data_IF_957712819280
#
_entry.id   IF_957712819280
#
_cell.length_a   1.000
_cell.length_b   1.000
_cell.length_c   1.000
_cell.angle_alpha   90.00
_cell.angle_beta   90.00
_cell.angle_gamma   90.00
#
_symmetry.space_group_name_H-M   'P 1'
#
loop_
_entity.id
_entity.type
_entity.pdbx_description
1 polymer ?
#
# COMPACT_ATOMS: atom_id res chain seq x y z
N UNK A 1 -6.66 -7.68 -29.79
CA UNK A 1 -5.15 -8.18 -29.66
C UNK A 1 -5.46 -9.54 -28.00
N UNK A 2 -4.69 -10.09 -28.15
CA UNK A 2 -5.00 -11.12 -26.97
C UNK A 2 -4.14 -10.98 -25.15
N UNK A 3 -4.96 -10.43 -24.19
CA UNK A 3 -3.98 -10.70 -23.20
C UNK A 3 -4.96 -11.52 -22.03
N UNK A 4 -4.63 -12.42 -22.09
CA UNK A 4 -5.14 -13.93 -21.03
C UNK A 4 -4.16 -13.96 -20.16
N UNK A 5 -4.29 -13.49 -19.16
CA UNK A 5 -3.47 -13.82 -17.75
C UNK A 5 -4.11 -14.30 -16.70
N UNK A 6 -4.52 -15.83 -16.74
CA UNK A 6 -4.94 -16.00 -15.63
C UNK A 6 -3.99 -16.30 -14.58
N UNK A 7 -3.29 -15.08 -13.43
CA UNK A 7 -3.06 -15.02 -12.41
C UNK A 7 -3.42 -16.17 -11.37
N UNK A 8 -2.73 -17.46 -11.19
CA UNK A 8 -2.99 -18.39 -9.88
C UNK A 8 -2.31 -17.50 -8.83
N UNK A 9 -3.27 -16.86 -7.62
CA UNK A 9 -3.24 -16.06 -6.55
C UNK A 9 -3.07 -16.94 -5.91
N UNK A 10 -1.89 -17.91 -5.09
CA UNK A 10 -1.72 -18.38 -3.72
C UNK A 10 -2.10 -17.05 -3.03
N UNK A 11 -2.63 -17.56 -1.94
CA UNK A 11 -3.43 -16.31 -1.30
C UNK A 11 -2.40 -15.52 -0.50
N UNK A 12 -1.94 -14.39 -1.17
CA UNK A 12 -1.71 -13.13 -0.90
C UNK A 12 -2.50 -12.40 -0.43
N UNK A 13 -2.32 -11.74 0.52
CA UNK A 13 -3.18 -10.65 1.26
C UNK A 13 -3.22 -9.09 0.32
N UNK A 14 -4.30 -9.22 -0.34
CA UNK A 14 -3.88 -8.25 -0.85
C UNK A 14 -4.83 -7.11 0.43
N UNK A 15 -4.30 -5.74 0.05
CA UNK A 15 -4.03 -4.36 0.86
C UNK A 15 -4.33 -3.39 0.18
N UNK A 16 -5.11 -2.30 0.90
CA UNK A 16 -5.70 -0.82 0.61
C UNK A 16 -5.10 0.30 1.57
N UNK A 17 -4.38 0.96 1.21
CA UNK A 17 -3.77 1.81 1.82
C UNK A 17 -4.50 3.35 1.72
N UNK A 18 -4.93 4.37 2.31
CA UNK A 18 -5.38 5.32 1.68
C UNK A 18 -4.95 6.39 2.72
N UNK A 19 -4.63 7.89 2.26
CA UNK A 19 -3.62 8.76 2.89
C UNK A 19 -5.12 9.44 3.94
N UNK A 20 -6.01 9.36 3.53
CA UNK A 20 -7.03 10.23 4.47
C UNK A 20 -7.43 9.09 5.41
N UNK A 21 -7.19 7.73 5.64
CA UNK A 21 -7.64 6.58 6.66
C UNK A 21 -6.30 6.92 7.61
N UNK A 22 -4.75 7.70 7.15
CA UNK A 22 -4.09 7.89 8.06
C UNK A 22 -3.90 9.47 8.68
N UNK A 23 -5.15 10.17 8.10
CA UNK A 23 -5.08 11.65 8.95
C UNK A 23 -4.47 12.61 7.63
N UNK A 24 -3.82 12.26 6.20
CA UNK A 24 -3.59 13.03 5.28
C UNK A 24 -4.61 13.79 4.72
N UNK A 25 -4.61 14.93 4.24
CA UNK A 25 -5.69 15.57 3.46
C UNK A 25 -5.13 15.05 1.97
N UNK A 26 -4.83 14.19 1.29
CA UNK A 26 -4.92 13.55 -0.12
C UNK A 26 -5.46 12.49 -0.35
N UNK A 27 -6.18 12.54 -1.33
CA UNK A 27 -6.93 11.91 -2.21
C UNK A 27 -6.25 10.65 -2.68
N UNK A 28 -4.86 10.06 -2.39
CA UNK A 28 -3.62 9.07 -2.42
C UNK A 28 -4.58 7.82 -2.38
N UNK A 29 -4.78 6.71 -3.07
CA UNK A 29 -5.01 5.16 -2.47
C UNK A 29 -4.34 4.51 -3.41
N UNK A 30 -3.84 3.36 -2.61
CA UNK A 30 -3.33 1.95 -3.17
C UNK A 30 -3.65 0.90 -3.03
N UNK A 31 -3.84 -0.54 -4.02
CA UNK A 31 -4.08 -1.49 -3.84
C UNK A 31 -3.39 -2.36 -4.19
N UNK A 32 -2.85 -3.37 -3.31
CA UNK A 32 -1.83 -4.34 -3.82
C UNK A 32 -1.54 -5.40 -3.18
N UNK A 33 -0.46 -6.35 -3.20
CA UNK A 33 0.43 -6.83 -2.20
C UNK A 33 0.67 -5.87 -1.20
N UNK A 34 1.51 -6.32 0.19
CA UNK A 34 2.64 -5.85 1.08
C UNK A 34 3.07 -4.95 0.46
N UNK A 35 4.17 -5.85 -0.14
CA UNK A 35 5.23 -4.56 -0.77
C UNK A 35 5.12 -3.24 -1.41
N UNK A 36 4.17 -4.14 -2.47
CA UNK A 36 4.12 -3.11 -3.33
C UNK A 36 3.09 -1.63 -2.86
N UNK A 37 2.57 -2.02 -2.07
CA UNK A 37 2.01 -1.02 -1.48
C UNK A 37 2.38 -0.22 -0.29
N UNK A 38 3.33 -0.79 0.46
CA UNK A 38 4.36 0.07 0.77
C UNK A 38 5.46 0.61 0.43
N UNK A 39 5.59 0.08 -0.93
CA UNK A 39 7.32 1.00 -1.84
C UNK A 39 6.05 2.10 -2.39
N UNK A 40 4.62 1.90 -2.97
CA UNK A 40 4.05 3.37 -3.38
C UNK A 40 3.80 4.14 -2.62
N UNK A 41 3.36 3.29 -1.66
CA UNK A 41 2.33 4.58 -0.79
C UNK A 41 3.84 5.17 0.29
N UNK A 42 5.07 4.75 0.78
CA UNK A 42 6.06 5.26 1.15
C UNK A 42 6.97 6.22 0.16
N UNK A 43 7.00 5.71 -1.35
CA UNK A 43 7.53 7.10 -1.95
C UNK A 43 6.05 8.22 -2.34
N UNK A 44 5.07 8.06 -2.02
CA UNK A 44 4.14 9.22 -2.55
C UNK A 44 3.85 9.49 -0.99
N UNK A 45 4.48 9.25 0.51
CA UNK A 45 4.11 9.98 1.67
C UNK A 45 5.42 10.67 1.81
N UNK A 46 7.07 10.22 1.15
CA UNK A 46 8.25 10.81 0.93
C UNK A 46 7.95 12.37 0.07
N UNK A 47 7.31 12.05 -1.05
CA UNK A 47 7.12 13.36 -2.01
C UNK A 47 6.06 14.47 -2.01
N UNK A 48 4.80 13.70 -1.61
CA UNK A 48 3.72 14.19 -1.24
C UNK A 48 3.92 15.23 0.09
N UNK A 49 4.13 14.44 0.77
CA UNK A 49 3.60 14.97 2.56
C UNK A 49 5.51 15.30 2.76
N UNK A 50 6.65 14.95 2.09
CA UNK A 50 7.50 14.98 2.49
C UNK A 50 8.15 13.95 4.30
N UNK A 51 7.14 13.05 4.33
CA UNK A 51 7.41 11.87 5.64
C UNK A 51 7.89 10.53 4.53
N UNK A 52 9.36 10.35 5.31
CA UNK A 52 10.07 9.31 5.52
C UNK A 52 9.28 8.03 6.22
N UNK A 53 8.81 7.16 5.43
CA UNK A 53 7.90 6.11 6.22
C UNK A 53 9.12 5.14 5.89
N UNK A 54 10.13 4.27 6.87
CA UNK A 54 10.16 3.41 6.50
C UNK A 54 9.44 2.00 6.15
N UNK A 55 9.84 1.07 5.24
CA UNK A 55 8.84 0.09 5.20
C UNK A 55 8.58 -0.81 6.39
N UNK A 56 9.30 -1.34 7.43
CA UNK A 56 8.97 -1.91 8.51
C UNK A 56 7.90 -1.17 9.24
N UNK A 57 8.17 -0.19 9.69
CA UNK A 57 6.96 0.75 10.33
C UNK A 57 5.62 0.57 9.06
N UNK A 58 5.75 0.75 8.03
CA UNK A 58 4.84 0.72 7.17
C UNK A 58 3.88 -0.48 7.40
N UNK A 59 4.53 -1.67 7.25
CA UNK A 59 4.45 -3.53 7.19
C UNK A 59 3.00 -3.33 8.38
N UNK A 60 4.17 -2.69 10.03
CA UNK A 60 3.74 -2.99 11.31
C UNK A 60 2.30 -2.28 11.06
N UNK A 61 1.93 -1.08 11.22
CA UNK A 61 0.86 -0.42 10.44
C UNK A 61 0.14 -1.42 9.95
N UNK A 62 0.23 -2.17 8.43
CA UNK A 62 -0.69 -3.14 7.91
C UNK A 62 -0.90 -4.29 8.76
N UNK A 63 -0.08 -4.83 9.74
CA UNK A 63 -0.06 -5.83 10.19
C UNK A 63 -0.82 -5.71 11.39
N UNK A 64 -1.32 -4.63 12.30
CA UNK A 64 -2.35 -4.32 12.97
C UNK A 64 -3.56 -3.62 12.91
N UNK A 65 -3.89 -3.51 11.36
CA UNK A 65 -5.28 -3.11 11.10
C UNK A 65 -6.03 -4.53 10.41
N UNK A 66 -5.35 -5.73 10.59
CA UNK A 66 -5.99 -6.51 10.44
C UNK A 66 -6.26 -7.62 11.73
N UNK A 67 -6.36 -7.21 12.98
CA UNK A 67 -6.85 -8.07 13.89
C UNK A 67 -8.33 -7.46 14.53
#
# INVERSE_FOLDING_TARGET
MKYNIQKNITKSKLIKLKCSDYGFECGFSVEGDTEAVIEEFGAHTENEHGIDYSKEALMQFILRKTS
#
